data_IF_912225816408
#
_entry.id   IF_912225816408
#
_cell.length_a   1.000
_cell.length_b   1.000
_cell.length_c   1.000
_cell.angle_alpha   90.00
_cell.angle_beta   90.00
_cell.angle_gamma   90.00
#
_symmetry.space_group_name_H-M   'P 1'
#
loop_
_entity.id
_entity.type
_entity.pdbx_description
1 polymer ?
#
# COMPACT_ATOMS: atom_id res chain seq x y z
N UNK A 1 1.63 0.55 16.15
CA UNK A 1 1.42 1.17 15.63
C UNK A 1 -0.92 0.83 16.15
N UNK A 2 -1.06 -0.76 16.07
CA UNK A 2 -2.31 -0.66 16.37
C UNK A 2 -2.50 -0.10 17.43
N UNK A 3 -1.95 0.00 18.36
CA UNK A 3 -1.76 0.80 19.38
C UNK A 3 -2.18 2.12 19.99
N UNK A 4 -1.60 2.89 18.88
CA UNK A 4 -1.99 4.30 18.31
C UNK A 4 -3.52 4.79 18.23
N UNK A 5 -3.82 3.70 17.07
CA UNK A 5 -5.55 3.69 17.01
C UNK A 5 -6.41 3.07 18.39
N UNK A 6 -6.09 2.32 19.07
CA UNK A 6 -6.20 1.95 20.17
C UNK A 6 -6.71 2.83 21.09
N UNK A 7 -5.35 3.71 21.59
CA UNK A 7 -5.61 4.85 22.24
C UNK A 7 -6.79 5.68 21.85
N UNK A 8 -6.88 6.57 20.77
CA UNK A 8 -7.78 7.39 20.27
C UNK A 8 -9.30 6.63 20.69
N UNK A 9 -9.83 5.62 20.79
CA UNK A 9 -10.56 4.95 20.74
C UNK A 9 -11.40 4.74 22.69
N UNK A 10 -9.80 5.01 23.51
CA UNK A 10 -10.45 4.37 24.58
C UNK A 10 -10.99 5.80 25.50
N UNK A 11 -11.32 6.50 24.60
CA UNK A 11 -11.94 7.96 25.59
C UNK A 11 -13.62 7.45 25.82
N UNK A 12 -13.55 6.67 26.22
CA UNK A 12 -14.92 6.21 26.98
C UNK A 12 -16.05 7.18 27.02
N UNK A 13 -15.66 8.24 27.54
CA UNK A 13 -16.36 9.15 27.86
C UNK A 13 -17.33 9.98 26.68
N UNK A 14 -16.64 10.26 25.91
CA UNK A 14 -17.33 10.73 24.20
C UNK A 14 -18.19 9.42 24.05
N UNK A 15 -17.44 8.51 23.95
CA UNK A 15 -18.06 7.44 23.30
C UNK A 15 -19.50 6.75 23.43
N UNK A 16 -19.85 6.54 24.86
CA UNK A 16 -21.30 6.09 26.14
C UNK A 16 -22.17 6.70 24.80
N UNK A 17 -21.92 8.25 24.50
CA UNK A 17 -22.71 9.37 24.08
C UNK A 17 -23.68 9.05 22.84
N UNK A 18 -22.44 8.47 22.11
CA UNK A 18 -23.21 8.10 20.56
C UNK A 18 -23.04 6.79 20.50
N UNK A 19 -24.27 6.21 19.91
CA UNK A 19 -25.25 4.83 19.75
C UNK A 19 -23.72 3.82 19.66
N UNK A 20 -23.11 3.10 19.91
CA UNK A 20 -21.60 2.44 19.73
C UNK A 20 -21.73 2.31 18.22
N UNK A 21 -20.90 2.77 17.56
CA UNK A 21 -20.29 2.77 16.33
C UNK A 21 -20.19 0.94 16.26
N UNK A 22 -20.28 0.48 15.25
CA UNK A 22 -19.75 -0.87 14.70
C UNK A 22 -18.27 -0.71 14.88
N UNK A 23 -17.36 -1.81 15.80
CA UNK A 23 -15.71 -1.34 15.34
C UNK A 23 -15.06 -1.86 14.51
N UNK A 24 -14.22 -0.54 14.27
CA UNK A 24 -13.80 -0.85 12.84
C UNK A 24 -12.92 -2.02 12.27
N UNK A 25 -13.73 -2.63 11.39
CA UNK A 25 -13.35 -4.03 10.57
C UNK A 25 -11.39 -3.71 10.55
N UNK A 26 -10.48 -4.81 10.94
CA UNK A 26 -8.96 -5.34 10.50
C UNK A 26 -9.12 -4.70 9.15
N UNK A 27 -9.23 -4.75 7.93
CA UNK A 27 -9.01 -3.90 7.05
C UNK A 27 -9.12 -2.69 6.62
N UNK A 28 -9.78 -1.65 7.20
CA UNK A 28 -10.15 -0.70 7.61
C UNK A 28 -8.97 -0.10 8.36
N UNK A 29 -8.61 -0.76 8.98
CA UNK A 29 -7.13 -0.27 9.81
C UNK A 29 -6.26 -0.10 9.71
N UNK A 30 -6.25 -1.53 8.33
CA UNK A 30 -5.13 -1.63 7.43
C UNK A 30 -4.89 -0.36 6.46
N UNK A 31 -6.07 -0.43 6.07
CA UNK A 31 -5.93 1.05 5.12
C UNK A 31 -5.78 2.07 5.57
N UNK A 32 -5.81 2.77 6.82
CA UNK A 32 -5.74 3.41 7.31
C UNK A 32 -4.56 3.94 7.58
N UNK A 33 -3.29 2.58 7.95
CA UNK A 33 -2.37 2.42 8.73
C UNK A 33 -1.16 2.99 7.43
N UNK A 34 -1.92 2.44 6.04
CA UNK A 34 -1.22 2.37 5.15
C UNK A 34 -1.38 3.72 4.08
N UNK A 35 -2.50 4.57 4.52
CA UNK A 35 -2.35 5.42 3.58
C UNK A 35 -2.29 7.51 4.64
N UNK A 36 -2.34 6.71 5.76
CA UNK A 36 -2.27 7.99 6.44
C UNK A 36 -1.23 8.27 7.66
N UNK A 37 -1.33 6.87 8.62
CA UNK A 37 -0.38 6.70 9.87
C UNK A 37 0.98 6.80 9.21
N UNK A 38 1.58 5.75 7.92
CA UNK A 38 2.66 5.29 7.82
C UNK A 38 3.41 6.32 6.95
N UNK A 39 2.63 7.07 5.94
CA UNK A 39 3.50 8.77 5.58
C UNK A 39 3.43 9.69 6.19
N UNK A 40 2.55 9.97 7.40
CA UNK A 40 2.74 10.70 8.57
C UNK A 40 4.04 10.48 8.98
N UNK A 41 4.24 9.22 9.92
CA UNK A 41 5.78 9.11 10.52
C UNK A 41 6.49 9.12 9.73
N UNK A 42 6.61 8.57 8.65
CA UNK A 42 7.70 8.81 7.47
C UNK A 42 8.05 10.33 7.30
N UNK A 43 6.77 11.47 6.85
CA UNK A 43 7.43 12.56 6.68
C UNK A 43 7.89 13.71 7.93
N UNK A 44 7.64 12.94 9.45
CA UNK A 44 7.79 13.83 10.13
C UNK A 44 8.81 13.15 11.35
N UNK A 45 9.11 11.75 11.19
CA UNK A 45 10.20 11.36 11.84
C UNK A 45 11.60 11.69 11.34
N UNK A 46 12.19 12.28 11.59
CA UNK A 46 13.18 13.09 11.34
C UNK A 46 14.36 12.31 10.61
N UNK A 47 14.99 11.19 10.51
CA UNK A 47 15.85 9.95 10.61
C UNK A 47 15.42 8.51 10.55
N UNK A 48 13.90 8.64 10.28
CA UNK A 48 13.45 6.93 10.06
C UNK A 48 13.78 6.92 8.81
N UNK A 49 14.62 5.90 8.25
CA UNK A 49 14.71 5.14 7.14
C UNK A 49 13.58 4.95 6.22
N UNK A 50 13.58 5.23 4.81
CA UNK A 50 12.67 4.20 4.29
C UNK A 50 13.01 2.75 4.30
N UNK A 51 13.86 2.20 4.86
CA UNK A 51 14.00 0.73 5.24
C UNK A 51 13.01 0.35 6.80
N UNK A 52 12.62 1.66 7.34
CA UNK A 52 11.24 1.23 8.52
C UNK A 52 10.12 1.24 7.95
N UNK A 53 9.60 2.13 7.05
CA UNK A 53 8.40 2.37 6.36
C UNK A 53 7.99 0.97 5.51
N UNK A 54 9.08 0.60 5.24
CA UNK A 54 8.78 -0.38 4.05
C UNK A 54 8.40 -1.62 5.18
N UNK A 55 9.53 -1.75 6.08
CA UNK A 55 9.13 -3.04 6.98
C UNK A 55 7.80 -3.13 7.88
N UNK A 56 7.39 -1.98 7.88
CA UNK A 56 6.11 -1.59 8.37
C UNK A 56 4.78 -2.48 7.43
N UNK A 57 5.28 -2.03 6.71
CA UNK A 57 4.04 -2.30 5.27
C UNK A 57 4.37 -3.19 4.51
N UNK A 58 5.78 -4.43 4.96
CA UNK A 58 5.57 -5.55 4.97
C UNK A 58 4.72 -6.32 6.14
N UNK A 59 4.72 -5.86 7.20
CA UNK A 59 4.02 -6.60 8.29
C UNK A 59 2.18 -6.15 8.23
N UNK A 60 2.00 -5.82 6.97
CA UNK A 60 0.54 -5.42 6.58
C UNK A 60 0.12 -6.43 6.04
N UNK A 61 -0.81 -7.07 5.83
CA UNK A 61 -1.13 -8.33 4.61
C UNK A 61 -1.99 -7.28 3.41
N UNK A 62 -1.80 -7.82 2.39
CA UNK A 62 -1.90 -7.41 0.91
C UNK A 62 -3.17 -6.53 0.85
N UNK A 63 -3.56 -5.66 -0.21
CA UNK A 63 -4.79 -5.07 -0.32
C UNK A 63 -4.91 -6.34 -1.14
N UNK A 64 -6.89 -6.08 -1.36
CA UNK A 64 -7.28 -6.55 -2.27
C UNK A 64 -8.31 -5.05 -2.80
N UNK A 65 -8.18 -5.00 -4.09
CA UNK A 65 -8.92 -4.31 -5.20
C UNK A 65 -8.80 -4.47 -6.49
N UNK A 66 -9.26 -3.87 -7.27
CA UNK A 66 -9.25 -4.31 -8.76
C UNK A 66 -7.94 -4.18 -9.22
N UNK A 67 -6.93 -3.44 -9.27
CA UNK A 67 -5.63 -2.99 -10.01
C UNK A 67 -4.91 -4.18 -9.06
N UNK A 68 -4.71 -4.46 -7.96
CA UNK A 68 -4.15 -6.08 -7.11
C UNK A 68 -4.27 -6.89 -8.13
N UNK A 69 -5.83 -7.16 -8.24
CA UNK A 69 -6.17 -8.22 -8.79
C UNK A 69 -5.52 -8.94 -10.24
N UNK A 70 -5.56 -7.43 -11.22
CA UNK A 70 -4.82 -7.60 -12.46
C UNK A 70 -3.98 -7.93 -12.31
N UNK A 71 -2.80 -7.60 -11.43
CA UNK A 71 -1.21 -8.10 -11.68
C UNK A 71 -1.43 -9.48 -11.21
N UNK A 72 -2.23 -10.08 -10.34
CA UNK A 72 -2.39 -11.20 -9.73
C UNK A 72 -2.65 -12.26 -11.14
N UNK A 73 -3.45 -12.15 -11.75
CA UNK A 73 -3.79 -12.87 -12.70
C UNK A 73 -2.96 -12.44 -14.17
N UNK A 74 -1.93 -11.94 -13.90
CA UNK A 74 -0.98 -11.82 -14.97
C UNK A 74 0.74 -12.30 -14.01
N UNK A 75 0.40 -13.41 -12.87
CA UNK A 75 1.19 -14.02 -12.62
C UNK A 75 1.83 -13.56 -11.19
N UNK A 76 2.16 -12.13 -11.47
CA UNK A 76 2.61 -11.82 -10.12
C UNK A 76 2.42 -11.54 -8.68
N UNK A 77 3.30 -12.88 -8.23
CA UNK A 77 3.43 -13.15 -6.80
C UNK A 77 3.40 -11.52 -5.98
N UNK A 78 2.26 -11.25 -4.77
CA UNK A 78 1.83 -10.26 -4.36
C UNK A 78 1.56 -10.88 -2.40
N UNK A 79 2.59 -10.18 -1.55
CA UNK A 79 2.60 -10.82 -0.35
C UNK A 79 2.02 -10.08 0.37
N UNK A 80 2.31 -8.76 0.50
CA UNK A 80 2.17 -7.47 1.47
C UNK A 80 1.76 -6.28 1.22
N UNK A 81 1.72 -5.59 2.19
CA UNK A 81 0.54 -4.05 1.66
C UNK A 81 2.11 -3.05 1.09
N UNK A 82 3.50 -3.78 1.06
CA UNK A 82 4.35 -3.11 0.41
C UNK A 82 4.54 -3.05 -0.87
N UNK A 83 4.50 -5.03 -1.31
CA UNK A 83 4.21 -4.82 -2.85
C UNK A 83 2.87 -4.03 -3.40
N UNK A 84 1.45 -4.36 -2.35
CA UNK A 84 0.29 -3.49 -3.22
C UNK A 84 0.38 -2.30 -3.73
N UNK A 85 1.47 -1.33 -2.42
CA UNK A 85 1.51 -0.05 -2.90
C UNK A 85 2.86 0.35 -4.34
N UNK A 86 3.49 -0.51 -4.06
CA UNK A 86 4.94 -0.37 -5.34
C UNK A 86 3.81 -0.76 -6.67
N UNK A 87 2.69 -1.79 -6.92
CA UNK A 87 1.94 -2.09 -8.00
C UNK A 87 1.13 -0.80 -8.47
N UNK A 88 0.37 -0.59 -7.32
CA UNK A 88 -0.65 0.59 -7.38
C UNK A 88 -0.09 1.79 -7.33
N UNK A 89 1.10 2.75 -7.48
CA UNK A 89 1.90 3.82 -7.83
C UNK A 89 2.58 3.09 -9.14
N UNK A 90 2.64 2.19 -9.33
CA UNK A 90 3.18 1.75 -10.85
C UNK A 90 2.32 1.81 -11.77
N UNK A 91 0.95 1.35 -11.28
CA UNK A 91 0.05 1.83 -11.87
C UNK A 91 -0.74 3.28 -12.48
N UNK A 92 -0.72 3.58 -11.38
CA UNK A 92 -1.26 4.85 -11.57
C UNK A 92 -0.11 6.25 -11.89
N UNK A 93 1.06 6.13 -12.12
CA UNK A 93 2.06 7.15 -12.79
C UNK A 93 2.82 6.17 -13.96
N UNK A 94 2.35 5.40 -14.38
CA UNK A 94 3.18 4.11 -15.74
C UNK A 94 2.04 4.12 -16.40
N UNK A 95 1.51 2.90 -15.76
CA UNK A 95 0.37 2.08 -16.66
C UNK A 95 -0.73 3.09 -17.18
N UNK A 96 -1.52 4.01 -16.51
CA UNK A 96 -2.65 4.34 -16.94
C UNK A 96 -2.84 6.06 -17.36
N UNK A 97 -1.30 6.74 -17.33
CA UNK A 97 -0.47 7.56 -18.65
C UNK A 97 -0.08 6.38 -19.68
N UNK A 98 0.27 5.49 -19.71
CA UNK A 98 0.84 5.28 -21.14
C UNK A 98 1.96 5.38 -21.27
N UNK A 99 2.65 5.70 -19.77
CA UNK A 99 4.05 6.05 -20.05
C UNK A 99 5.05 4.82 -19.62
N UNK A 100 4.86 3.37 -20.95
CA UNK A 100 5.54 2.24 -20.72
C UNK A 100 6.73 2.49 -20.78
N UNK A 101 7.39 3.52 -21.04
CA UNK A 101 8.70 3.38 -21.62
C UNK A 101 9.17 4.24 -20.55
N UNK A 102 8.75 4.89 -20.11
CA UNK A 102 9.33 5.81 -18.79
C UNK A 102 9.54 4.59 -17.34
N UNK A 103 9.16 3.51 -17.54
CA UNK A 103 9.08 2.51 -16.56
C UNK A 103 10.53 1.49 -16.67
N UNK A 104 11.28 0.96 -15.76
CA UNK A 104 12.34 0.33 -15.64
C UNK A 104 11.55 -0.95 -16.31
N UNK A 105 10.52 -1.50 -15.74
CA UNK A 105 9.86 -2.72 -16.25
C UNK A 105 9.99 -2.59 -17.84
N UNK A 106 9.16 -1.32 -18.54
CA UNK A 106 8.37 -1.40 -19.30
C UNK A 106 9.61 -1.61 -20.27
N UNK A 107 10.64 -0.73 -20.82
CA UNK A 107 12.28 -0.92 -21.19
C UNK A 107 12.78 -2.18 -21.38
N UNK A 108 12.46 -2.77 -19.68
CA UNK A 108 13.14 -4.46 -19.73
C UNK A 108 12.85 -4.95 -20.96
N UNK A 109 11.30 -4.99 -20.70
CA UNK A 109 9.84 -5.87 -21.63
C UNK A 109 10.87 -5.71 -22.59
N UNK A 110 10.75 -4.23 -23.26
CA UNK A 110 10.67 -4.03 -24.57
C UNK A 110 11.96 -4.93 -25.19
N UNK A 111 13.44 -4.42 -24.62
CA UNK A 111 14.46 -5.09 -24.78
C UNK A 111 14.19 -6.55 -24.94
N UNK A 112 13.73 -7.31 -23.65
CA UNK A 112 13.56 -8.42 -24.16
C UNK A 112 13.26 -9.09 -25.23
N UNK A 113 11.91 -7.97 -25.91
CA UNK A 113 11.06 -8.63 -27.24
C UNK A 113 12.19 -8.10 -28.17
N UNK A 114 13.23 -7.45 -28.14
CA UNK A 114 13.73 -7.16 -29.42
C UNK A 114 14.88 -8.26 -29.60
N UNK A 115 14.95 -8.92 -28.40
CA UNK A 115 16.32 -9.47 -28.83
C UNK A 115 15.80 -11.17 -29.10
N UNK A 116 14.42 -11.28 -28.55
CA UNK A 116 13.27 -12.41 -29.64
C UNK A 116 13.26 -12.29 -31.08
N UNK A 117 13.18 -11.15 -31.41
CA UNK A 117 12.87 -10.84 -33.11
C UNK A 117 14.02 -10.46 -33.61
N UNK A 118 15.34 -10.90 -33.04
CA UNK A 118 17.09 -10.85 -34.03
C UNK A 118 17.25 -12.07 -33.36
#
# INVERSE_FOLDING_TARGET
MVELLSIQYDDESAYSRVQRPLPIGKRSIDILLINTVIPYRYAYAQRESIKDAIQWLNNIPKEDNTIIRQWTMLGQEIRSAADTQALIHHNQNYCQPHLCFNSQVGIQVYRSKQLELF
#
